data_IF_971085440836
#
_entry.id   IF_971085440836
#
_cell.length_a   1.000
_cell.length_b   1.000
_cell.length_c   1.000
_cell.angle_alpha   90.00
_cell.angle_beta   90.00
_cell.angle_gamma   90.00
#
_symmetry.space_group_name_H-M   'P 1'
#
loop_
_entity.id
_entity.type
_entity.pdbx_description
1 polymer ?
#
# COMPACT_ATOMS: atom_id res chain seq x y z
N UNK A 1 -3.31 13.54 -49.14
CA UNK A 1 -2.48 13.79 -48.52
C UNK A 1 -2.68 14.74 -46.93
N UNK A 2 -3.40 13.72 -45.92
CA UNK A 2 -3.55 14.08 -44.88
C UNK A 2 -2.39 14.11 -44.30
N UNK A 3 -2.65 15.78 -43.65
CA UNK A 3 -1.83 16.42 -42.67
C UNK A 3 -2.28 15.65 -41.03
N UNK A 4 -1.37 14.81 -40.22
CA UNK A 4 -1.69 14.36 -39.14
C UNK A 4 -2.09 15.62 -38.30
N UNK A 5 -2.98 15.50 -37.62
CA UNK A 5 -3.15 16.40 -36.35
C UNK A 5 -2.17 16.32 -35.51
N UNK A 6 -1.86 17.22 -34.38
CA UNK A 6 -0.86 16.94 -33.39
C UNK A 6 -1.77 16.46 -32.43
N UNK A 7 -1.35 15.49 -31.99
CA UNK A 7 -2.40 14.77 -31.08
C UNK A 7 -1.84 15.91 -29.44
N UNK A 8 -2.88 16.58 -28.94
CA UNK A 8 -2.41 17.21 -27.75
C UNK A 8 -1.68 16.50 -27.19
N UNK A 9 -0.61 17.33 -26.55
CA UNK A 9 0.21 16.86 -25.58
C UNK A 9 -0.15 16.20 -24.59
N UNK A 10 -0.61 15.13 -23.89
CA UNK A 10 -1.76 15.15 -22.70
C UNK A 10 -0.76 15.85 -21.43
N UNK A 11 -0.61 17.20 -21.63
CA UNK A 11 -0.61 18.33 -20.12
C UNK A 11 -0.76 17.42 -19.02
N UNK A 12 0.34 16.88 -18.29
CA UNK A 12 -0.37 16.29 -17.38
C UNK A 12 -1.13 17.99 -16.12
N UNK A 13 -2.13 17.33 -16.11
CA UNK A 13 -2.58 19.19 -15.38
C UNK A 13 -2.46 18.95 -13.98
N UNK A 14 -1.46 19.96 -13.35
CA UNK A 14 -1.09 20.25 -11.63
C UNK A 14 -1.44 19.65 -11.02
N UNK A 15 -2.83 19.93 -11.08
CA UNK A 15 -4.23 18.68 -10.13
C UNK A 15 -3.67 17.72 -10.12
N UNK A 16 -2.76 16.85 -10.58
CA UNK A 16 -1.97 15.25 -10.09
C UNK A 16 -1.06 15.53 -9.63
N UNK A 17 -0.26 16.78 -9.71
CA UNK A 17 1.01 16.38 -9.27
C UNK A 17 1.09 16.62 -7.68
N UNK A 18 1.71 16.06 -7.52
CA UNK A 18 1.31 16.02 -5.95
C UNK A 18 3.53 15.80 -5.09
N UNK A 19 2.94 16.24 -3.94
CA UNK A 19 4.62 15.88 -3.07
C UNK A 19 3.67 14.67 -1.82
N UNK A 20 4.84 13.22 -2.09
CA UNK A 20 4.40 12.10 -1.23
C UNK A 20 5.60 11.99 -0.60
N UNK A 21 4.98 10.52 0.40
CA UNK A 21 6.29 10.53 1.34
C UNK A 21 5.88 8.95 1.57
N UNK A 22 6.82 8.00 2.16
CA UNK A 22 6.45 6.95 2.65
C UNK A 22 7.66 6.52 3.59
N UNK A 23 7.54 5.92 4.82
CA UNK A 23 8.27 5.52 5.28
C UNK A 23 7.67 4.00 6.17
N UNK A 24 8.32 3.18 6.37
CA UNK A 24 8.25 1.94 6.88
C UNK A 24 9.57 1.34 7.73
N UNK A 25 8.78 0.45 9.05
CA UNK A 25 10.12 -0.41 10.01
C UNK A 25 9.84 -1.76 10.02
N UNK A 26 10.82 -2.76 8.99
CA UNK A 26 10.30 -3.84 9.43
C UNK A 26 11.52 -4.59 10.54
N UNK A 27 10.18 -5.73 11.27
CA UNK A 27 11.31 -6.06 12.61
C UNK A 27 10.53 -7.83 11.90
N UNK A 28 12.23 -8.24 11.99
CA UNK A 28 11.80 -10.01 11.94
C UNK A 28 12.18 -10.79 13.00
N UNK A 29 11.67 -11.59 13.34
CA UNK A 29 12.28 -12.71 14.31
C UNK A 29 11.76 -14.04 14.22
N UNK A 30 12.59 -15.36 14.49
CA UNK A 30 12.18 -16.64 14.77
C UNK A 30 12.04 -16.50 16.24
N UNK A 31 11.08 -17.57 16.27
CA UNK A 31 9.87 -17.92 17.45
C UNK A 31 10.37 -19.09 17.82
N UNK A 32 10.52 -19.88 18.75
CA UNK A 32 10.30 -21.25 19.36
C UNK A 32 9.31 -22.33 18.09
N UNK A 33 9.23 -23.58 18.17
CA UNK A 33 8.49 -24.14 16.92
C UNK A 33 8.32 -23.84 15.95
N UNK A 34 9.25 -23.52 15.67
CA UNK A 34 9.42 -23.13 14.18
C UNK A 34 8.64 -22.11 13.56
N UNK A 35 8.56 -20.84 13.89
CA UNK A 35 7.30 -20.01 13.78
C UNK A 35 8.14 -18.70 13.67
N UNK A 36 7.44 -18.23 12.61
CA UNK A 36 8.63 -16.42 12.47
C UNK A 36 7.58 -15.72 12.33
N UNK A 37 7.97 -14.47 13.04
CA UNK A 37 7.04 -13.50 12.80
C UNK A 37 7.43 -11.79 12.20
N UNK A 38 6.83 -11.62 11.18
CA UNK A 38 7.30 -10.17 11.09
C UNK A 38 6.38 -8.78 11.17
N UNK A 39 6.91 -8.11 11.41
CA UNK A 39 5.83 -6.75 11.71
C UNK A 39 6.20 -5.72 10.60
N UNK A 40 5.53 -4.83 10.38
CA UNK A 40 5.78 -3.77 9.51
C UNK A 40 4.60 -2.87 9.42
N UNK A 41 4.89 -1.52 10.64
CA UNK A 41 4.33 -0.43 10.62
C UNK A 41 4.99 0.48 9.55
N UNK A 42 4.15 1.33 9.06
CA UNK A 42 4.04 2.08 7.93
C UNK A 42 3.10 3.40 7.88
N UNK A 43 3.60 4.42 7.72
CA UNK A 43 3.17 5.92 7.31
C UNK A 43 3.73 5.97 5.80
N UNK A 44 2.24 6.73 4.96
CA UNK A 44 2.41 7.06 3.75
C UNK A 44 1.65 8.69 4.33
N UNK A 45 1.62 9.67 3.33
CA UNK A 45 0.97 10.85 2.67
C UNK A 45 1.24 11.60 1.36
N UNK A 46 0.30 12.21 1.37
CA UNK A 46 0.55 12.85 -0.24
C UNK A 46 -0.40 14.09 0.07
N UNK A 47 0.44 14.88 -0.51
CA UNK A 47 -0.45 16.66 -0.49
C UNK A 47 -0.41 16.72 -2.14
N UNK A 48 -1.72 17.15 -2.81
CA UNK A 48 -1.70 17.59 -3.98
C UNK A 48 -1.26 19.03 -4.69
N UNK A 49 -0.88 19.24 -5.42
CA UNK A 49 -0.70 20.81 -5.43
C UNK A 49 -1.66 21.88 -6.16
N UNK A 50 -2.63 21.34 -6.87
CA UNK A 50 -3.21 22.31 -7.28
C UNK A 50 -4.75 21.64 -6.79
N UNK A 51 -6.33 21.94 -6.65
CA UNK A 51 -7.47 21.42 -6.83
C UNK A 51 -8.00 20.85 -7.49
N UNK A 52 -8.60 19.45 -7.27
CA UNK A 52 -8.82 18.68 -8.59
C UNK A 52 -9.87 19.66 -9.17
N UNK A 53 -10.01 19.40 -10.43
CA UNK A 53 -10.86 20.58 -11.52
C UNK A 53 -12.70 20.12 -11.09
N UNK A 54 -12.81 19.11 -10.59
CA UNK A 54 -14.79 19.00 -10.86
C UNK A 54 -14.88 19.24 -9.45
N UNK A 55 -14.31 19.44 -8.60
CA UNK A 55 -14.43 19.69 -6.58
C UNK A 55 -14.21 20.38 -6.16
N UNK A 56 -12.98 21.47 -6.42
CA UNK A 56 -12.32 22.70 -6.17
C UNK A 56 -11.33 22.30 -5.04
N UNK A 57 -11.62 21.51 -4.18
CA UNK A 57 -10.57 21.42 -2.94
C UNK A 57 -9.28 20.43 -3.59
N UNK A 58 -8.11 20.78 -2.62
CA UNK A 58 -6.66 20.05 -2.99
C UNK A 58 -6.68 19.12 -1.81
N UNK A 59 -6.97 18.37 -2.34
CA UNK A 59 -6.54 16.91 -1.92
C UNK A 59 -5.14 16.67 -0.52
N UNK A 60 -5.28 15.93 0.57
CA UNK A 60 -4.30 15.63 1.25
C UNK A 60 -5.00 14.44 2.25
N UNK A 61 -3.64 13.64 2.27
CA UNK A 61 -4.11 12.25 2.20
C UNK A 61 -2.85 11.94 3.59
N UNK A 62 -3.28 11.24 4.36
CA UNK A 62 -2.21 10.36 5.19
C UNK A 62 -2.76 8.34 5.45
N UNK A 63 -2.24 7.94 5.03
CA UNK A 63 -2.06 6.41 5.11
C UNK A 63 -1.73 6.05 6.71
N UNK A 64 -1.77 5.11 7.78
CA UNK A 64 -1.20 4.56 8.38
C UNK A 64 -1.46 2.76 8.30
N UNK A 65 -0.64 2.25 8.39
CA UNK A 65 -0.83 0.85 7.61
C UNK A 65 0.28 -0.18 8.49
N UNK A 66 0.03 -1.24 9.30
CA UNK A 66 0.45 -2.11 9.48
C UNK A 66 0.11 -3.44 9.63
N UNK A 67 1.25 -4.60 8.84
CA UNK A 67 1.38 -6.24 8.80
C UNK A 67 1.63 -6.34 9.38
N UNK A 68 0.99 -7.89 10.53
CA UNK A 68 1.87 -8.80 10.49
C UNK A 68 1.85 -10.04 9.78
N UNK A 69 2.43 -10.66 10.19
CA UNK A 69 2.90 -11.92 8.94
C UNK A 69 3.10 -12.86 10.12
N UNK A 70 2.97 -14.10 10.05
CA UNK A 70 3.13 -15.57 10.75
C UNK A 70 3.96 -16.47 9.34
N UNK A 71 4.79 -17.47 10.07
CA UNK A 71 4.67 -18.30 9.11
C UNK A 71 5.54 -19.46 10.16
N UNK A 72 5.22 -21.11 9.64
CA UNK A 72 5.76 -22.34 10.29
C UNK A 72 6.67 -22.80 9.91
N UNK A 73 8.24 -22.81 9.62
CA UNK A 73 8.76 -23.49 8.81
C UNK A 73 8.96 -24.45 8.97
N UNK A 74 8.44 -25.50 10.31
CA UNK A 74 8.19 -27.01 10.41
C UNK A 74 7.14 -27.42 9.92
N UNK A 75 6.45 -26.62 9.63
CA UNK A 75 4.77 -27.33 8.88
C UNK A 75 5.39 -27.23 7.43
N UNK A 76 5.55 -28.37 6.55
CA UNK A 76 5.93 -28.81 5.29
C UNK A 76 4.98 -29.05 4.46
N UNK A 77 4.64 -28.57 3.66
CA UNK A 77 3.82 -29.15 2.82
C UNK A 77 4.19 -29.77 1.09
N UNK A 78 4.76 -30.69 1.41
CA UNK A 78 5.63 -30.83 -0.16
C UNK A 78 7.53 -29.70 -0.22
N UNK A 79 6.91 -28.46 -0.48
CA UNK A 79 8.29 -27.44 -0.53
C UNK A 79 7.61 -26.38 -0.27
N UNK A 80 6.34 -26.38 0.47
CA UNK A 80 5.63 -25.19 0.52
C UNK A 80 5.29 -24.67 2.43
N UNK A 81 5.49 -23.79 2.79
CA UNK A 81 5.11 -23.03 4.52
C UNK A 81 4.00 -22.77 4.07
N UNK A 82 3.39 -23.03 5.55
CA UNK A 82 2.37 -22.05 5.53
C UNK A 82 2.39 -20.78 6.13
N UNK A 83 1.62 -19.43 5.57
CA UNK A 83 2.24 -18.24 5.58
C UNK A 83 0.67 -18.01 5.82
N UNK A 84 0.18 -17.06 7.38
CA UNK A 84 -1.06 -16.23 7.60
C UNK A 84 -0.24 -15.07 7.45
N UNK A 85 -1.22 -13.51 7.27
CA UNK A 85 -0.87 -12.16 7.11
C UNK A 85 -2.25 -11.78 7.81
N UNK A 86 -1.91 -10.31 8.55
CA UNK A 86 -3.03 -9.60 8.95
C UNK A 86 -2.73 -8.13 8.73
N UNK A 87 -3.19 -7.16 8.07
CA UNK A 87 -2.79 -6.01 7.37
C UNK A 87 -4.11 -5.16 7.51
N UNK A 88 -3.55 -4.04 9.04
CA UNK A 88 -5.00 -3.07 8.86
C UNK A 88 -4.09 -1.83 8.27
N UNK A 89 -4.89 -1.45 7.40
CA UNK A 89 -4.54 0.05 7.11
C UNK A 89 -5.99 1.38 7.27
N UNK A 90 -5.67 2.26 7.89
CA UNK A 90 -6.61 3.58 7.82
C UNK A 90 -6.10 4.66 7.09
N UNK A 91 -6.57 5.42 5.97
CA UNK A 91 -6.86 6.14 5.14
C UNK A 91 -7.79 7.97 5.57
N UNK A 92 -6.95 8.65 5.74
CA UNK A 92 -7.33 9.97 6.69
C UNK A 92 -7.29 10.28 5.33
N UNK A 93 -8.29 11.21 4.72
CA UNK A 93 -8.18 11.71 3.64
C UNK A 93 -9.63 13.64 4.00
N UNK A 94 -8.35 14.45 3.79
CA UNK A 94 -9.88 15.41 3.63
C UNK A 94 -10.99 15.33 2.27
N UNK A 95 -10.70 14.48 1.52
CA UNK A 95 -12.11 14.38 0.59
C UNK A 95 -12.74 12.81 1.34
N UNK A 96 -14.12 12.67 1.63
CA UNK A 96 -14.82 11.79 2.29
C UNK A 96 -14.68 10.49 1.62
N UNK A 97 -14.99 10.74 0.20
CA UNK A 97 -14.81 9.68 -0.85
C UNK A 97 -13.09 8.72 -0.54
N UNK A 98 -12.54 9.17 -0.47
CA UNK A 98 -11.04 8.62 -0.84
C UNK A 98 -10.90 8.07 1.43
N UNK A 99 -11.92 8.30 2.15
CA UNK A 99 -11.65 8.27 3.68
C UNK A 99 -12.26 6.10 3.78
N UNK A 100 -11.04 5.61 3.96
CA UNK A 100 -11.90 4.43 5.05
C UNK A 100 -10.91 3.58 5.69
N UNK A 101 -10.85 2.79 6.22
CA UNK A 101 -10.43 1.83 6.89
C UNK A 101 -10.68 0.28 6.69
N UNK A 102 -9.16 -0.25 6.73
CA UNK A 102 -9.71 -1.88 5.99
C UNK A 102 -8.68 -2.58 7.06
N UNK A 103 -9.02 -4.18 6.76
CA UNK A 103 -8.49 -5.19 7.45
C UNK A 103 -8.59 -6.25 6.65
N UNK A 104 -7.53 -6.52 6.33
CA UNK A 104 -7.29 -7.43 5.57
C UNK A 104 -6.72 -8.99 6.20
N UNK A 105 -7.41 -9.62 6.41
CA UNK A 105 -6.61 -11.48 6.77
C UNK A 105 -6.18 -12.20 5.01
N UNK A 106 -4.95 -12.70 5.08
CA UNK A 106 -4.67 -13.59 3.80
C UNK A 106 -3.63 -14.88 4.70
N UNK A 107 -3.99 -16.11 4.08
CA UNK A 107 -3.61 -17.28 4.10
C UNK A 107 -2.97 -17.50 2.82
N UNK A 108 -1.62 -17.86 3.26
CA UNK A 108 -1.10 -18.45 1.99
C UNK A 108 -0.26 -19.65 2.37
N UNK A 109 0.90 -19.99 0.76
CA UNK A 109 2.27 -21.07 0.98
C UNK A 109 2.82 -19.85 0.89
N UNK A 110 4.40 -20.21 1.24
CA UNK A 110 5.74 -19.81 1.02
C UNK A 110 6.50 -20.86 0.58
N UNK A 111 7.56 -20.74 -0.48
CA UNK A 111 8.23 -21.66 -0.89
C UNK A 111 9.63 -20.56 -2.11
N UNK A 112 10.65 -21.82 -1.40
CA UNK A 112 12.16 -21.16 -2.21
C UNK A 112 12.91 -21.23 -3.60
N UNK A 113 12.57 -20.83 -4.34
CA UNK A 113 13.42 -20.88 -5.85
C UNK A 113 14.78 -21.33 -5.92
#
# INVERSE_FOLDING_TARGET
MSIPRPQPKARRSSAYSNWSGYAALGYYRDLPAGFSIYLEPSLAFSRYDEALPAIGIRRSDRTLSGQVTLLNRHIVLSRFTPRLSYTFTKQDSNMALYRFTRSRIEIGLATNF
#
